data_IF_878066774376
#
_entry.id   IF_878066774376
#
_cell.length_a   1.000
_cell.length_b   1.000
_cell.length_c   1.000
_cell.angle_alpha   90.00
_cell.angle_beta   90.00
_cell.angle_gamma   90.00
#
_symmetry.space_group_name_H-M   'P 1'
#
loop_
_entity.id
_entity.type
_entity.pdbx_description
1 polymer ?
#
# COMPACT_ATOMS: atom_id res chain seq x y z
N UNK A 1 18.71 37.56 -30.69
CA UNK A 1 18.57 36.43 -31.34
C UNK A 1 19.38 35.26 -31.23
N UNK A 2 18.48 34.58 -30.92
CA UNK A 2 18.83 32.94 -30.64
C UNK A 2 18.92 32.61 -29.03
N UNK A 3 17.89 32.73 -28.06
CA UNK A 3 18.57 31.77 -26.96
C UNK A 3 19.15 30.85 -26.96
N UNK A 4 19.96 30.20 -25.81
CA UNK A 4 20.83 28.54 -25.85
C UNK A 4 20.01 27.49 -25.15
N UNK A 5 19.41 27.21 -25.98
CA UNK A 5 18.68 25.98 -26.00
C UNK A 5 20.20 24.71 -25.26
N UNK A 6 19.74 24.74 -24.03
CA UNK A 6 20.70 23.77 -23.42
C UNK A 6 19.91 22.29 -23.35
N UNK A 7 20.02 22.13 -24.88
CA UNK A 7 19.21 20.56 -24.30
C UNK A 7 20.03 19.14 -23.78
N UNK A 8 19.45 19.46 -22.45
CA UNK A 8 20.31 18.37 -21.57
C UNK A 8 20.13 16.82 -21.80
N UNK A 9 21.38 16.14 -22.46
CA UNK A 9 21.20 15.37 -22.86
C UNK A 9 21.06 14.32 -22.27
N UNK A 10 20.74 12.97 -22.86
CA UNK A 10 19.87 11.74 -21.97
C UNK A 10 20.96 11.44 -20.27
N UNK A 11 19.83 11.57 -19.51
CA UNK A 11 20.47 11.36 -17.73
C UNK A 11 21.54 10.25 -18.07
N UNK A 12 22.93 10.19 -17.94
CA UNK A 12 23.83 9.39 -17.63
C UNK A 12 22.64 8.10 -16.48
N UNK A 13 23.34 7.08 -16.35
CA UNK A 13 23.04 5.82 -15.29
C UNK A 13 23.75 6.27 -14.26
N UNK A 14 24.38 6.76 -14.09
CA UNK A 14 25.11 7.11 -12.73
C UNK A 14 23.78 8.00 -11.78
N UNK A 15 22.86 8.79 -13.11
CA UNK A 15 22.56 9.59 -12.39
C UNK A 15 20.79 9.16 -12.22
N UNK A 16 20.58 8.43 -13.29
CA UNK A 16 19.30 7.73 -13.61
C UNK A 16 18.89 6.66 -11.52
N UNK A 17 20.37 6.02 -11.42
CA UNK A 17 20.82 5.31 -10.52
C UNK A 17 20.67 5.74 -8.72
N UNK A 18 21.07 7.28 -8.74
CA UNK A 18 20.72 7.98 -8.15
C UNK A 18 19.50 8.46 -7.85
N UNK A 19 18.87 8.79 -9.05
CA UNK A 19 17.50 9.30 -8.77
C UNK A 19 16.52 7.81 -8.08
N UNK A 20 16.75 6.68 -8.81
CA UNK A 20 15.85 5.39 -8.22
C UNK A 20 16.64 5.56 -6.82
N UNK A 21 17.51 5.42 -6.17
CA UNK A 21 17.42 5.94 -4.61
C UNK A 21 17.09 6.75 -4.16
N UNK A 22 17.45 7.86 -4.20
CA UNK A 22 16.40 8.54 -3.79
C UNK A 22 15.05 8.56 -3.47
N UNK A 23 14.41 7.66 -4.67
CA UNK A 23 13.21 7.79 -4.82
C UNK A 23 12.31 6.71 -4.02
N UNK A 24 13.16 5.88 -3.89
CA UNK A 24 13.24 4.50 -2.60
C UNK A 24 13.16 4.77 -1.56
N UNK A 25 14.13 5.72 -1.28
CA UNK A 25 14.05 6.42 0.13
C UNK A 25 12.80 7.31 0.81
N UNK A 26 12.35 8.14 -0.28
CA UNK A 26 11.22 8.69 0.15
C UNK A 26 9.58 7.84 -0.13
N UNK A 27 10.07 7.04 -0.66
CA UNK A 27 8.75 5.87 -0.62
C UNK A 27 8.56 5.13 0.48
N UNK A 28 9.90 4.68 1.17
CA UNK A 28 10.39 4.21 2.86
C UNK A 28 9.62 5.11 3.48
N UNK A 29 10.10 6.19 3.50
CA UNK A 29 9.79 7.50 4.27
C UNK A 29 7.84 7.66 4.66
N UNK A 30 7.62 7.47 3.32
CA UNK A 30 6.16 8.09 3.07
C UNK A 30 5.82 6.43 3.20
N UNK A 31 5.94 5.23 3.47
CA UNK A 31 5.45 4.03 4.35
C UNK A 31 5.36 3.92 5.35
N UNK A 32 6.63 4.62 5.91
CA UNK A 32 6.57 4.46 7.59
C UNK A 32 5.38 5.50 7.86
N UNK A 33 5.46 6.64 7.41
CA UNK A 33 4.10 7.86 8.26
C UNK A 33 3.14 7.15 7.88
N UNK A 34 2.44 6.19 6.62
CA UNK A 34 1.38 6.07 6.33
C UNK A 34 1.01 4.99 7.53
N UNK A 35 2.11 3.86 7.49
CA UNK A 35 2.16 2.94 8.78
C UNK A 35 1.65 3.49 10.04
N UNK A 36 2.81 4.46 10.73
CA UNK A 36 2.43 4.92 11.96
C UNK A 36 0.74 6.03 12.00
N UNK A 37 0.08 6.55 10.94
CA UNK A 37 -0.80 7.42 10.80
C UNK A 37 -1.95 5.90 11.09
N UNK A 38 -2.16 4.54 10.01
CA UNK A 38 -2.56 3.55 10.54
C UNK A 38 -2.70 2.80 11.81
N UNK A 39 -1.71 2.90 12.35
CA UNK A 39 -1.71 2.29 13.56
C UNK A 39 -2.46 2.93 14.70
N UNK A 40 -2.67 4.54 14.71
CA UNK A 40 -3.63 4.84 15.56
C UNK A 40 -4.85 5.53 15.43
N UNK A 41 -5.08 5.32 13.97
CA UNK A 41 -6.09 5.26 13.25
C UNK A 41 -7.18 4.86 13.64
N UNK A 42 -8.54 5.33 14.07
CA UNK A 42 -9.89 4.53 14.51
C UNK A 42 -10.59 3.76 13.53
N UNK A 43 -11.23 3.12 13.94
CA UNK A 43 -12.05 1.79 12.85
C UNK A 43 -12.91 2.70 11.80
N UNK A 44 -13.08 4.16 12.38
CA UNK A 44 -14.21 4.51 11.54
C UNK A 44 -13.48 5.08 10.09
N UNK A 45 -11.73 5.87 10.34
CA UNK A 45 -11.00 6.34 9.92
C UNK A 45 -10.43 4.96 8.98
N UNK A 46 -10.30 3.93 9.17
CA UNK A 46 -9.98 2.62 8.53
C UNK A 46 -10.84 2.37 7.54
N UNK A 47 -12.35 2.58 7.78
CA UNK A 47 -13.55 1.85 7.20
C UNK A 47 -13.43 3.79 5.72
N UNK A 48 -13.46 4.84 6.24
CA UNK A 48 -13.24 5.68 5.25
C UNK A 48 -11.86 5.72 3.76
N UNK A 49 -10.73 5.00 4.66
CA UNK A 49 -9.79 4.58 3.89
C UNK A 49 -10.17 3.63 2.44
N UNK A 50 -10.88 2.63 3.77
CA UNK A 50 -10.91 1.30 3.10
C UNK A 50 -12.18 2.04 1.64
N UNK A 51 -13.39 2.82 1.97
CA UNK A 51 -14.31 2.82 0.97
C UNK A 51 -13.74 3.50 -0.26
N UNK A 52 -12.77 4.71 -0.20
CA UNK A 52 -12.06 4.90 -1.16
C UNK A 52 -11.55 4.53 -2.43
N UNK A 53 -10.92 3.32 -1.73
CA UNK A 53 -9.95 2.35 -2.88
C UNK A 53 -11.02 0.84 -3.25
N UNK A 54 -11.89 1.11 -2.27
CA UNK A 54 -12.92 -0.39 -2.35
C UNK A 54 -13.53 -1.06 -4.26
N UNK A 55 -13.63 -2.01 -4.74
CA UNK A 55 -14.08 -2.20 -5.70
C UNK A 55 -15.62 -1.91 -5.45
N UNK A 56 -15.95 -2.48 -4.52
CA UNK A 56 -17.60 -2.25 -4.50
C UNK A 56 -18.43 -0.58 -4.63
N UNK A 57 -16.94 0.27 -4.87
CA UNK A 57 -17.24 1.74 -5.03
C UNK A 57 -16.52 2.66 -6.38
N UNK A 58 -15.27 2.06 -6.18
CA UNK A 58 -14.28 2.58 -7.16
C UNK A 58 -14.21 1.44 -8.64
N UNK A 59 -15.13 1.87 -9.54
CA UNK A 59 -14.36 0.80 -11.19
C UNK A 59 -13.41 1.47 -11.62
N UNK A 60 -12.12 1.25 -11.13
CA UNK A 60 -11.01 1.95 -11.58
C UNK A 60 -10.35 0.79 -12.24
N UNK A 61 -9.32 1.41 -13.58
CA UNK A 61 -8.90 0.51 -14.17
C UNK A 61 -7.73 -0.29 -13.33
N UNK A 62 -7.59 -1.39 -13.93
CA UNK A 62 -6.75 -2.26 -12.63
C UNK A 62 -5.62 -1.92 -12.10
N UNK A 63 -4.87 -0.74 -12.93
CA UNK A 63 -3.73 -0.36 -12.71
C UNK A 63 -3.70 0.60 -11.28
N UNK A 64 -5.06 1.28 -11.09
CA UNK A 64 -5.45 1.71 -9.94
C UNK A 64 -5.81 1.24 -8.77
N UNK A 65 -5.78 -0.35 -9.00
CA UNK A 65 -6.60 -1.30 -8.29
C UNK A 65 -5.10 -0.94 -6.71
N UNK A 66 -5.38 -0.38 -5.69
CA UNK A 66 -4.53 -0.15 -4.77
C UNK A 66 -4.93 -0.86 -3.78
N UNK A 67 -5.87 -1.74 -3.57
CA UNK A 67 -7.37 -2.35 -2.72
C UNK A 67 -6.56 -3.30 -2.23
N UNK A 68 -5.84 -4.25 -3.25
CA UNK A 68 -4.67 -5.34 -2.75
C UNK A 68 -3.65 -5.18 -1.78
N UNK A 69 -3.08 -4.19 -2.75
CA UNK A 69 -2.31 -3.52 -1.59
C UNK A 69 -2.09 -2.91 -0.25
N UNK A 70 -4.00 -2.14 -0.43
CA UNK A 70 -3.74 -1.52 1.78
C UNK A 70 -4.28 -3.11 1.89
N UNK A 71 -5.31 -3.58 1.69
CA UNK A 71 -5.19 -4.66 2.73
C UNK A 71 -4.14 -5.76 3.31
N UNK A 72 -3.14 -5.81 2.27
CA UNK A 72 -1.59 -6.38 2.81
C UNK A 72 -1.26 -5.10 4.15
N UNK A 73 -1.13 -4.46 3.73
CA UNK A 73 -0.77 -3.17 4.46
C UNK A 73 -1.39 -3.45 6.13
N UNK A 74 -2.50 -3.73 5.92
CA UNK A 74 -3.23 -3.08 6.79
C UNK A 74 -3.04 -4.59 8.08
N UNK A 75 -3.42 -5.95 6.97
CA UNK A 75 -2.68 -7.13 7.57
C UNK A 75 -1.50 -7.12 8.36
N UNK A 76 -0.47 -6.14 7.76
CA UNK A 76 0.36 -6.37 8.15
C UNK A 76 0.67 -5.60 9.88
N UNK A 77 0.19 -3.95 9.58
CA UNK A 77 0.04 -3.32 10.79
C UNK A 77 -1.01 -3.61 12.18
N UNK A 78 -2.08 -3.91 11.14
CA UNK A 78 -3.01 -4.01 12.21
C UNK A 78 -3.27 -5.30 13.03
N UNK A 79 -3.74 -5.37 14.76
CA UNK A 79 -3.98 -6.20 15.39
C UNK A 79 -5.54 -6.96 14.89
N UNK A 80 -5.86 -8.11 15.05
CA UNK A 80 -6.51 -9.39 14.74
C UNK A 80 -8.16 -8.55 15.19
N UNK A 81 -8.67 -7.89 16.40
CA UNK A 81 -9.17 -7.49 16.68
C UNK A 81 -9.94 -6.06 16.00
N UNK A 82 -9.30 -5.01 15.33
CA UNK A 82 -8.96 -4.22 14.45
C UNK A 82 -9.35 -4.75 13.43
N UNK A 83 -9.42 -5.56 12.93
CA UNK A 83 -9.95 -6.53 11.21
C UNK A 83 -10.99 -7.00 11.41
N UNK A 84 -11.20 -7.58 12.57
CA UNK A 84 -13.10 -7.99 12.52
C UNK A 84 -13.79 -7.29 13.03
N UNK A 85 -13.37 -6.14 13.61
CA UNK A 85 -14.27 -5.31 13.96
C UNK A 85 -14.49 -4.52 11.93
N UNK A 86 -13.44 -4.41 11.19
CA UNK A 86 -13.84 -3.47 10.12
C UNK A 86 -14.71 -4.89 9.35
N UNK A 87 -14.47 -6.16 9.04
CA UNK A 87 -15.14 -7.16 8.66
C UNK A 87 -16.37 -7.18 9.25
N UNK A 88 -16.74 -6.76 10.41
CA UNK A 88 -18.16 -7.15 10.83
C UNK A 88 -19.11 -5.58 10.61
N UNK A 89 -18.16 -4.41 10.63
CA UNK A 89 -18.91 -3.17 10.22
C UNK A 89 -18.93 -3.49 8.40
N UNK A 90 -18.49 -4.09 7.88
CA UNK A 90 -18.93 -3.98 6.14
C UNK A 90 -19.96 -5.30 6.49
N UNK A 91 -19.84 -6.44 6.88
CA UNK A 91 -20.83 -7.53 6.72
C UNK A 91 -22.66 -6.73 7.04
N UNK A 92 -22.54 -5.72 8.02
CA UNK A 92 -23.34 -5.21 8.17
C UNK A 92 -24.32 -4.32 7.21
N UNK A 93 -23.59 -3.88 6.10
CA UNK A 93 -23.73 -2.90 5.47
C UNK A 93 -24.10 -3.91 3.68
N UNK A 94 -24.44 -5.27 4.05
CA UNK A 94 -25.20 -6.27 3.01
C UNK A 94 -24.17 -6.89 2.17
N UNK A 95 -24.95 -7.02 1.07
CA UNK A 95 -24.09 -8.47 0.06
C UNK A 95 -23.14 -7.77 -1.05
N UNK A 96 -23.39 -6.51 -1.25
CA UNK A 96 -22.39 -6.40 -2.15
C UNK A 96 -20.43 -6.04 -1.99
N UNK A 97 -21.00 -5.75 -0.38
CA UNK A 97 -19.60 -5.77 0.55
C UNK A 97 -19.00 -7.34 0.55
N UNK A 98 -19.27 -8.48 0.38
CA UNK A 98 -19.27 -9.36 0.15
C UNK A 98 -17.53 -9.90 -0.19
N UNK A 99 -16.59 -9.62 -0.88
CA UNK A 99 -15.81 -9.11 -1.68
C UNK A 99 -14.34 -8.60 -0.48
N UNK A 100 -14.95 -7.71 0.21
CA UNK A 100 -14.05 -6.75 1.01
C UNK A 100 -14.37 -7.66 2.72
N UNK A 101 -15.31 -7.97 2.97
CA UNK A 101 -15.35 -8.91 3.92
C UNK A 101 -14.72 -10.39 3.96
N UNK A 102 -14.23 -10.63 2.59
CA UNK A 102 -13.94 -11.92 2.79
C UNK A 102 -12.46 -11.52 2.37
N UNK A 103 -11.80 -10.30 2.10
CA UNK A 103 -10.78 -10.29 2.11
C UNK A 103 -9.93 -9.96 3.53
N UNK A 104 -11.04 -9.37 4.74
CA UNK A 104 -10.72 -8.87 5.70
C UNK A 104 -10.74 -10.20 7.06
N UNK A 105 -10.94 -10.95 6.27
CA UNK A 105 -11.40 -12.30 7.11
C UNK A 105 -10.14 -12.91 7.78
N UNK A 106 -10.13 -13.49 9.31
CA UNK A 106 -9.08 -14.46 9.60
C UNK A 106 -8.20 -15.63 8.49
N UNK A 107 -9.02 -15.72 7.78
CA UNK A 107 -8.17 -16.77 7.02
C UNK A 107 -7.12 -16.25 6.05
N UNK A 108 -8.04 -15.15 5.44
CA UNK A 108 -7.29 -13.97 4.38
C UNK A 108 -5.89 -13.54 5.17
N UNK A 109 -6.03 -12.92 6.12
CA UNK A 109 -5.15 -12.45 7.04
C UNK A 109 -3.76 -13.28 7.52
N UNK A 110 -4.05 -14.81 7.89
CA UNK A 110 -3.28 -15.39 8.04
C UNK A 110 -2.72 -16.08 7.09
N UNK A 111 -3.65 -16.10 5.87
CA UNK A 111 -2.62 -16.14 4.51
C UNK A 111 -1.59 -15.05 4.06
N UNK A 112 -2.49 -13.82 3.83
CA UNK A 112 -1.39 -12.98 3.91
C UNK A 112 0.19 -12.86 4.92
N UNK A 113 -0.28 -13.20 6.00
CA UNK A 113 1.25 -12.94 7.06
C UNK A 113 1.93 -14.23 7.27
N UNK A 114 1.78 -15.27 6.32
CA UNK A 114 2.63 -16.27 6.32
C UNK A 114 3.39 -15.95 4.92
N UNK A 115 2.49 -15.16 4.17
CA UNK A 115 3.54 -14.65 2.62
C UNK A 115 4.18 -13.98 3.02
N UNK A 116 4.36 -13.15 4.06
CA UNK A 116 5.44 -12.40 4.38
C UNK A 116 6.58 -13.00 4.78
N UNK A 117 6.91 -13.91 4.34
CA UNK A 117 8.69 -14.62 4.68
C UNK A 117 9.32 -13.49 4.34
N UNK A 118 9.16 -11.81 3.50
CA UNK A 118 9.67 -11.00 3.32
C UNK A 118 8.77 -10.07 3.30
N UNK A 119 9.04 -8.90 4.85
CA UNK A 119 7.62 -7.76 4.69
C UNK A 119 7.96 -6.75 3.74
N UNK A 120 7.27 -6.79 2.75
CA UNK A 120 6.81 -5.83 1.35
C UNK A 120 7.91 -5.03 1.44
N UNK A 121 8.47 -4.14 2.66
CA UNK A 121 9.70 -3.56 2.36
C UNK A 121 11.02 -3.92 1.81
N UNK A 122 10.83 -5.56 2.74
CA UNK A 122 12.04 -6.22 2.49
C UNK A 122 11.93 -7.27 0.88
N UNK A 123 11.38 -6.45 -0.16
CA UNK A 123 11.63 -6.44 -1.85
C UNK A 123 12.69 -5.50 -2.08
N UNK A 124 13.27 -4.64 -1.08
CA UNK A 124 14.36 -3.66 -1.56
C UNK A 124 15.25 -4.59 -2.07
N UNK A 125 15.73 -4.33 -3.27
CA UNK A 125 17.05 -5.00 -3.86
C UNK A 125 18.07 -4.81 -2.73
N UNK A 126 18.50 -6.76 -2.74
CA UNK A 126 19.46 -6.85 -1.84
C UNK A 126 20.81 -5.96 -1.97
N UNK A 127 21.15 -5.00 -1.39
CA UNK A 127 22.41 -4.35 -0.60
C UNK A 127 23.23 -5.46 -0.25
N UNK A 128 24.04 -5.46 -0.98
CA UNK A 128 25.24 -6.18 -0.90
C UNK A 128 26.64 -5.94 -1.61
N UNK A 129 27.09 -4.73 -1.88
CA UNK A 129 28.33 -4.22 -1.69
C UNK A 129 28.90 -4.04 -0.78
N UNK A 130 30.23 -4.86 -0.64
CA UNK A 130 31.72 -4.32 0.11
C UNK A 130 32.17 -3.53 -0.35
#
# INVERSE_FOLDING_TARGET
MNDNQSISGPATLGELWRLRNAAAATLSLTEDQMRRAVVVAHVEELIALIDHFSPARAVGPEWTRTFEPLVERLWTWRDDATMAALAEAYRARGPAWATVVNTLSPEQGAKIRAGLSHPAWARLPILSVT
#
